data_IF_081698317014
#
_entry.id   IF_081698317014
#
_cell.length_a   1.000
_cell.length_b   1.000
_cell.length_c   1.000
_cell.angle_alpha   90.00
_cell.angle_beta   90.00
_cell.angle_gamma   90.00
#
_symmetry.space_group_name_H-M   'P 1'
#
loop_
_entity.id
_entity.type
_entity.pdbx_description
1 polymer ?
#
# COMPACT_ATOMS: atom_id res chain seq x y z
N UNK A 1 -34.04 -20.22 3.08
CA UNK A 1 -32.78 -19.42 3.12
C UNK A 1 -32.10 -18.48 2.52
N UNK A 2 -32.53 -16.99 2.62
CA UNK A 2 -31.41 -16.35 1.56
C UNK A 2 -30.24 -15.97 2.65
N UNK A 3 -29.10 -17.29 1.60
CA UNK A 3 -27.77 -16.53 1.96
C UNK A 3 -27.51 -15.16 1.14
N UNK A 4 -27.49 -14.54 2.59
CA UNK A 4 -27.15 -12.90 2.34
C UNK A 4 -25.94 -12.95 1.72
N UNK A 5 -26.10 -12.59 0.63
CA UNK A 5 -24.52 -12.27 -0.18
C UNK A 5 -23.90 -11.65 0.52
N UNK A 6 -22.73 -11.07 1.28
CA UNK A 6 -22.13 -10.76 1.98
C UNK A 6 -21.87 -9.34 0.82
N UNK A 7 -22.20 -8.29 0.94
CA UNK A 7 -21.89 -7.11 -0.18
C UNK A 7 -20.45 -7.00 0.27
N UNK A 8 -19.07 -6.60 -0.40
CA UNK A 8 -18.18 -6.36 -0.14
C UNK A 8 -18.05 -4.73 0.21
N UNK A 9 -17.47 -4.35 0.93
CA UNK A 9 -17.41 -2.88 0.57
C UNK A 9 -16.92 -2.07 0.06
N UNK A 10 -17.27 -0.90 -0.40
CA UNK A 10 -16.64 0.04 -2.07
C UNK A 10 -15.03 0.48 -1.20
N UNK A 11 -14.39 0.08 -1.89
CA UNK A 11 -12.71 0.63 -1.47
C UNK A 11 -12.37 2.10 -1.90
N UNK A 12 -11.81 2.88 -1.38
CA UNK A 12 -10.86 3.85 -2.07
C UNK A 12 -9.37 3.36 -1.76
N UNK A 13 -8.68 3.47 -3.10
CA UNK A 13 -6.66 3.74 -2.93
C UNK A 13 -6.61 5.09 -3.13
N UNK A 14 -5.94 5.80 -2.32
CA UNK A 14 -5.48 7.09 -2.25
C UNK A 14 -3.77 7.23 -2.54
N UNK A 15 -3.18 7.50 -3.71
CA UNK A 15 -1.95 7.76 -3.99
C UNK A 15 -1.82 8.55 -3.00
N UNK A 16 -0.61 8.13 -2.64
CA UNK A 16 0.24 8.99 -1.65
C UNK A 16 1.69 9.53 -1.23
N UNK A 17 2.15 10.66 -1.37
CA UNK A 17 3.08 10.85 -1.20
C UNK A 17 4.53 10.47 -0.01
N UNK A 18 5.48 9.52 -0.63
CA UNK A 18 6.74 9.12 0.89
C UNK A 18 7.58 10.18 0.69
N UNK A 19 7.82 11.11 -0.33
CA UNK A 19 8.93 12.22 -0.12
C UNK A 19 9.30 12.71 1.21
N UNK A 20 10.40 12.92 1.67
CA UNK A 20 10.93 13.95 2.32
C UNK A 20 9.78 15.21 2.81
N UNK A 21 10.01 16.03 2.01
CA UNK A 21 8.65 17.00 1.95
C UNK A 21 7.31 16.84 2.40
N UNK A 22 7.01 15.89 2.01
CA UNK A 22 5.70 15.69 2.33
C UNK A 22 5.53 15.38 4.08
N UNK A 23 6.51 14.66 4.77
CA UNK A 23 5.90 14.19 6.29
C UNK A 23 6.00 15.74 6.81
N UNK A 24 5.16 15.48 7.93
CA UNK A 24 4.36 14.16 8.35
C UNK A 24 3.22 13.72 7.18
N UNK A 25 3.19 12.78 7.02
CA UNK A 25 2.08 12.29 6.46
C UNK A 25 0.56 12.30 7.10
N UNK A 26 -0.39 12.04 6.55
CA UNK A 26 -2.02 12.60 7.19
C UNK A 26 -2.94 11.18 6.92
N UNK A 27 -3.26 10.60 7.79
CA UNK A 27 -4.57 9.16 7.26
C UNK A 27 -4.56 7.72 7.33
N UNK A 28 -2.96 7.46 6.93
CA UNK A 28 -2.24 6.36 6.54
C UNK A 28 -2.57 5.65 7.50
N UNK A 29 -1.94 5.95 9.29
CA UNK A 29 -2.13 4.77 10.06
C UNK A 29 -3.91 3.70 10.13
N UNK A 30 -4.86 4.93 9.62
CA UNK A 30 -6.40 4.30 9.16
C UNK A 30 -6.28 3.82 7.83
N UNK A 31 -5.27 3.46 6.99
CA UNK A 31 -5.99 2.09 5.86
C UNK A 31 -5.50 0.85 6.32
N UNK A 32 -6.08 0.16 5.69
CA UNK A 32 -6.39 -1.27 6.03
C UNK A 32 -5.53 -2.00 5.44
N UNK A 33 -5.10 -1.85 4.25
CA UNK A 33 -3.82 -2.22 3.09
C UNK A 33 -3.33 -1.04 2.20
N UNK A 34 -1.78 -0.73 2.62
CA UNK A 34 -1.24 0.09 1.95
C UNK A 34 -0.15 -0.78 1.17
N UNK A 35 0.09 -0.46 -0.15
CA UNK A 35 1.07 -1.09 -1.08
C UNK A 35 2.44 0.27 -1.47
N UNK A 36 3.21 0.09 -1.01
CA UNK A 36 4.70 0.83 -0.90
C UNK A 36 5.23 0.18 -2.15
N UNK A 37 5.65 1.34 -3.27
CA UNK A 37 6.64 0.68 -4.39
C UNK A 37 7.52 1.99 -4.67
N UNK A 38 8.75 1.74 -5.46
CA UNK A 38 9.52 3.07 -6.09
C UNK A 38 8.80 3.32 -7.02
N UNK A 39 8.79 5.13 -7.14
CA UNK A 39 8.60 5.72 -8.19
C UNK A 39 9.94 6.42 -9.25
N UNK A 40 9.41 7.59 -9.40
CA UNK A 40 11.01 8.21 -9.76
C UNK A 40 11.99 8.58 -9.26
N UNK A 41 12.93 8.80 -9.28
CA UNK A 41 14.48 8.89 -8.77
C UNK A 41 14.41 8.18 -7.61
N UNK A 42 13.88 6.72 -7.48
CA UNK A 42 14.25 6.29 -5.92
C UNK A 42 13.32 6.56 -5.01
N UNK A 43 11.86 7.11 -5.36
CA UNK A 43 11.37 8.40 -3.96
C UNK A 43 10.42 7.08 -4.10
N UNK A 44 9.76 6.69 -2.79
CA UNK A 44 8.24 5.23 -2.84
C UNK A 44 6.93 6.31 -3.15
N UNK A 45 6.28 5.76 -3.07
CA UNK A 45 4.96 5.87 -2.54
C UNK A 45 3.97 5.11 -2.30
N UNK A 46 3.32 5.56 -1.85
CA UNK A 46 2.31 4.60 -0.82
C UNK A 46 0.60 4.61 -1.41
N UNK A 47 0.02 3.29 -1.91
CA UNK A 47 -0.82 3.34 -2.48
C UNK A 47 -1.58 2.79 -1.20
N UNK A 48 -3.12 3.78 -0.50
CA UNK A 48 -3.52 2.91 0.80
C UNK A 48 -4.89 2.90 0.52
N UNK A 49 -5.41 2.03 1.28
CA UNK A 49 -6.86 1.67 0.69
C UNK A 49 -7.23 1.79 1.78
N UNK A 50 -8.71 2.31 1.81
CA UNK A 50 -10.00 2.55 2.96
C UNK A 50 -10.91 2.31 2.63
N UNK A 51 -12.02 1.68 3.60
CA UNK A 51 -13.30 1.16 3.09
C UNK A 51 -14.41 2.43 3.23
N UNK A 52 -15.40 2.29 2.46
CA UNK A 52 -16.29 3.36 3.16
C UNK A 52 -17.19 3.93 4.10
N UNK A 53 -16.80 2.54 5.15
CA UNK A 53 -17.17 2.81 6.09
C UNK A 53 -15.96 3.40 7.44
N UNK A 54 -14.65 3.87 7.24
CA UNK A 54 -13.92 4.34 7.44
C UNK A 54 -14.35 6.29 7.85
N UNK A 55 -14.04 6.56 8.70
CA UNK A 55 -13.99 8.06 9.04
C UNK A 55 -12.70 8.64 8.99
N UNK A 56 -11.85 9.11 8.25
CA UNK A 56 -10.68 9.93 7.97
C UNK A 56 -10.64 10.71 7.32
N UNK A 57 -10.73 12.58 8.29
CA UNK A 57 -10.96 13.38 8.03
C UNK A 57 -9.25 14.03 7.03
N UNK A 58 -8.21 13.55 6.66
CA UNK A 58 -7.46 13.86 5.98
C UNK A 58 -6.56 12.97 5.62
N UNK A 59 -6.30 12.98 4.03
CA UNK A 59 -5.25 11.93 3.23
C UNK A 59 -4.22 12.03 3.23
N UNK A 60 -3.25 11.93 2.69
CA UNK A 60 -2.27 12.51 2.10
C UNK A 60 -0.81 12.89 2.72
N UNK A 61 0.05 13.62 1.70
CA UNK A 61 -0.48 14.24 0.85
C UNK A 61 -0.40 13.79 -0.33
N UNK A 62 -1.44 13.66 -1.33
CA UNK A 62 -1.94 12.89 -2.68
C UNK A 62 -1.15 13.23 -3.66
N UNK A 63 -0.92 12.16 -4.67
CA UNK A 63 0.42 12.34 -5.40
C UNK A 63 -0.05 11.62 -6.95
N UNK A 64 0.59 11.93 -7.88
CA UNK A 64 0.02 11.45 -9.30
C UNK A 64 0.31 9.81 -9.29
N UNK A 65 -0.51 9.40 -10.43
CA UNK A 65 -0.53 7.97 -10.57
C UNK A 65 0.21 7.19 -11.21
N UNK A 66 0.92 5.80 -10.97
CA UNK A 66 1.92 5.45 -12.15
C UNK A 66 0.98 3.95 -12.42
N UNK A 67 1.40 3.37 -13.63
CA UNK A 67 1.13 2.65 -14.34
C UNK A 67 0.88 1.12 -13.38
N UNK A 68 1.82 0.72 -12.42
CA UNK A 68 1.68 -0.21 -12.15
C UNK A 68 0.76 0.03 -10.67
N UNK A 69 0.74 1.34 -10.05
CA UNK A 69 -0.30 1.15 -9.08
C UNK A 69 -2.23 1.61 -9.61
N UNK A 70 -1.90 1.80 -10.84
CA UNK A 70 -3.06 2.14 -11.87
C UNK A 70 -3.52 -0.07 -11.46
N UNK A 71 -2.62 -0.85 -11.67
CA UNK A 71 -2.54 -2.25 -12.06
C UNK A 71 -3.40 -2.91 -10.68
N UNK A 72 -2.74 -2.27 -9.98
CA UNK A 72 -2.95 -2.82 -8.22
C UNK A 72 -4.47 -2.49 -7.94
N UNK A 73 -4.69 -0.89 -8.22
CA UNK A 73 -6.17 -0.74 -7.92
C UNK A 73 -7.47 -1.20 -8.33
N UNK A 74 -6.98 -1.89 -9.57
CA UNK A 74 -7.97 -2.60 -10.37
C UNK A 74 -8.27 -3.86 -9.93
N UNK A 75 -7.61 -4.58 -9.07
CA UNK A 75 -7.89 -5.95 -8.21
C UNK A 75 -8.88 -5.53 -7.13
N UNK A 76 -8.76 -4.70 -6.78
CA UNK A 76 -9.96 -4.14 -5.52
C UNK A 76 -11.05 -3.55 -6.08
N UNK A 77 -10.83 -3.26 -7.07
CA UNK A 77 -12.76 -2.21 -8.10
C UNK A 77 -12.65 -0.94 -6.98
N UNK A 78 -11.43 -0.66 -6.80
CA UNK A 78 -11.33 0.73 -5.75
C UNK A 78 -11.59 2.07 -6.31
N UNK A 79 -12.09 3.23 -5.97
CA UNK A 79 -12.50 4.35 -6.50
C UNK A 79 -10.85 5.08 -6.48
N UNK A 80 -10.33 5.61 -7.86
CA UNK A 80 -8.58 5.92 -7.28
C UNK A 80 -8.12 7.45 -7.37
N UNK A 81 -8.21 7.72 -5.91
CA UNK A 81 -7.94 9.05 -5.75
C UNK A 81 -6.32 9.17 -5.98
N UNK A 82 -5.98 10.43 -7.21
CA UNK A 82 -4.33 11.11 -7.14
C UNK A 82 -4.43 12.45 -8.33
N UNK A 83 -3.53 12.95 -8.21
CA UNK A 83 -3.27 14.62 -8.41
C UNK A 83 -1.92 13.89 -9.41
N UNK A 84 -2.90 14.15 -11.05
CA UNK A 84 -2.16 13.74 -12.15
C UNK A 84 -1.61 12.30 -12.21
N UNK A 85 -0.82 11.98 -13.42
CA UNK A 85 -0.59 10.75 -13.52
C UNK A 85 0.67 10.88 -14.60
N UNK A 86 1.74 9.58 -14.77
CA UNK A 86 2.15 10.00 -15.83
C UNK A 86 1.68 9.59 -17.14
N UNK A 87 2.42 9.96 -18.26
CA UNK A 87 1.62 10.24 -19.90
C UNK A 87 0.77 8.41 -19.79
N UNK A 88 1.66 7.52 -19.32
CA UNK A 88 1.21 6.29 -19.85
C UNK A 88 0.20 5.70 -18.93
N UNK A 89 0.34 6.16 -16.64
CA UNK A 89 -0.72 5.66 -16.10
C UNK A 89 -1.81 6.92 -16.57
N UNK A 90 -2.10 7.27 -16.92
CA UNK A 90 -3.11 8.50 -17.56
C UNK A 90 -4.02 7.82 -18.99
N UNK A 91 -3.02 7.28 -19.61
CA UNK A 91 -3.34 6.39 -20.58
C UNK A 91 -3.93 5.57 -20.21
N UNK A 92 -3.60 4.75 -19.16
CA UNK A 92 -3.90 2.90 -18.89
C UNK A 92 -5.27 3.26 -18.12
N UNK A 93 -5.57 4.62 -17.31
CA UNK A 93 -6.96 5.14 -16.89
C UNK A 93 -8.23 4.81 -17.64
N UNK A 94 -7.61 5.75 -19.15
CA UNK A 94 -8.49 6.01 -19.87
C UNK A 94 -9.10 4.59 -20.33
N UNK A 95 -8.13 3.68 -20.50
CA UNK A 95 -8.17 2.61 -21.27
C UNK A 95 -8.94 1.14 -20.27
N UNK A 96 -8.83 1.20 -18.55
CA UNK A 96 -9.05 -0.03 -18.29
C UNK A 96 -10.23 0.66 -17.13
N UNK A 97 -11.48 -0.27 -16.70
CA UNK A 97 -12.37 0.26 -16.06
C UNK A 97 -12.14 0.65 -14.38
N UNK A 98 -11.39 1.51 -14.43
CA UNK A 98 -10.84 1.89 -13.19
C UNK A 98 -11.61 3.73 -13.20
N UNK A 99 -12.32 3.69 -11.53
CA UNK A 99 -12.86 4.42 -11.12
C UNK A 99 -12.30 6.35 -10.62
N UNK A 100 -11.79 6.83 -12.09
CA UNK A 100 -10.74 7.88 -11.92
C UNK A 100 -11.39 9.18 -11.51
N UNK A 101 -10.84 9.39 -9.87
CA UNK A 101 -10.51 10.42 -9.22
C UNK A 101 -9.44 11.41 -9.16
N UNK A 102 -9.18 11.74 -10.29
CA UNK A 102 -8.15 13.31 -10.42
C UNK A 102 -8.54 14.32 -9.90
N UNK A 103 -7.43 14.79 -9.71
CA UNK A 103 -7.81 15.87 -8.68
C UNK A 103 -7.71 17.35 -10.12
N UNK A 104 -7.26 16.91 -11.19
CA UNK A 104 -7.50 18.12 -12.40
C UNK A 104 -8.41 18.27 -12.63
N UNK A 105 -9.65 17.48 -12.81
CA UNK A 105 -10.80 17.32 -13.52
C UNK A 105 -11.77 17.30 -12.09
N UNK A 106 -11.54 16.26 -10.78
CA UNK A 106 -12.50 16.97 -9.69
C UNK A 106 -11.82 17.44 -8.76
N UNK A 107 -11.24 18.34 -8.76
CA UNK A 107 -10.60 19.27 -7.69
C UNK A 107 -11.68 19.72 -6.54
N UNK A 108 -13.01 19.44 -7.15
CA UNK A 108 -13.76 19.89 -5.69
C UNK A 108 -13.48 18.73 -4.67
N UNK A 109 -13.00 17.70 -4.54
CA UNK A 109 -12.96 16.58 -3.93
C UNK A 109 -11.45 16.41 -3.03
N UNK A 110 -10.88 17.81 -3.29
CA UNK A 110 -9.47 17.59 -3.22
C UNK A 110 -9.32 19.47 -2.15
N UNK A 111 -8.85 19.44 -1.53
CA UNK A 111 -7.94 20.82 -0.98
C UNK A 111 -6.46 20.63 -1.07
N UNK A 112 -5.59 22.25 -1.13
CA UNK A 112 -4.39 22.64 -1.14
C UNK A 112 -4.21 22.98 0.36
N UNK A 113 -3.39 22.25 1.47
CA UNK A 113 -3.20 23.11 2.72
C UNK A 113 -2.25 24.41 2.22
N UNK A 114 -2.59 25.25 3.49
CA UNK A 114 -1.67 26.35 3.43
C UNK A 114 -0.53 26.65 3.67
N UNK A 115 -0.21 25.06 5.08
CA UNK A 115 1.06 25.20 5.82
C UNK A 115 1.76 24.53 5.03
N UNK A 116 1.92 23.99 3.91
CA UNK A 116 3.03 23.12 2.83
C UNK A 116 2.75 23.67 1.53
N UNK A 117 4.40 24.00 1.02
CA UNK A 117 4.47 23.88 -0.49
C UNK A 117 3.76 22.98 -1.52
N UNK A 118 3.50 22.95 -2.58
CA UNK A 118 3.81 22.44 -3.80
C UNK A 118 5.13 22.26 -3.96
N UNK A 119 4.62 20.51 -4.34
CA UNK A 119 3.69 19.88 -4.49
C UNK A 119 3.00 18.84 -3.56
N UNK A 120 4.14 18.88 -1.87
CA UNK A 120 3.33 18.15 -1.06
C UNK A 120 2.35 18.82 -0.14
N UNK A 121 1.13 19.36 -1.03
CA UNK A 121 0.20 19.75 -0.08
C UNK A 121 -1.44 20.31 -0.91
N UNK A 122 -1.57 18.54 -1.37
CA UNK A 122 -3.15 18.42 -1.97
C UNK A 122 -3.22 17.10 -1.03
N UNK A 123 -4.58 17.29 -0.44
CA UNK A 123 -5.16 16.22 0.48
C UNK A 123 -6.58 16.32 0.37
N UNK A 124 -7.40 15.04 0.19
CA UNK A 124 -8.42 14.59 0.72
C UNK A 124 -9.05 13.72 2.11
N UNK A 125 -10.44 13.15 1.66
CA UNK A 125 -10.87 12.77 2.76
C UNK A 125 -11.78 11.84 3.02
N UNK A 126 -12.25 10.51 3.43
CA UNK A 126 -13.34 9.29 3.77
C UNK A 126 -14.30 10.05 2.74
N UNK A 127 -15.00 11.41 3.25
CA UNK A 127 -15.99 12.08 3.22
C UNK A 127 -15.87 12.19 1.17
N UNK A 128 -14.78 12.94 1.27
CA UNK A 128 -14.74 13.39 -0.55
C UNK A 128 -14.65 12.27 -0.98
N UNK A 129 -14.34 10.92 -1.12
CA UNK A 129 -14.04 10.07 -1.47
C UNK A 129 -15.48 9.33 -1.55
N UNK A 130 -16.15 9.11 -0.85
CA UNK A 130 -17.78 8.84 -0.57
C UNK A 130 -18.46 9.81 -1.75
N UNK A 131 -18.44 10.77 -1.77
CA UNK A 131 -19.62 11.98 -2.50
C UNK A 131 -18.89 11.66 -3.96
N UNK A 132 -17.05 11.28 -4.52
CA UNK A 132 -17.39 11.05 -5.55
C UNK A 132 -18.30 9.76 -6.15
N UNK A 133 -17.71 8.65 -4.97
CA UNK A 133 -18.09 7.57 -5.31
C UNK A 133 -19.73 7.48 -5.74
N UNK A 134 -20.28 8.19 -4.98
CA UNK A 134 -22.31 8.08 -4.93
C UNK A 134 -22.76 7.21 -4.59
N UNK A 135 -24.05 6.62 -5.33
CA UNK A 135 -24.46 5.39 -4.74
C UNK A 135 -23.66 3.89 -4.82
N UNK A 136 -23.56 3.07 -4.50
CA UNK A 136 -22.88 2.35 -4.13
C UNK A 136 -22.77 0.92 -5.86
N UNK A 137 -21.89 0.84 -6.71
CA UNK A 137 -21.88 -0.61 -6.97
C UNK A 137 -21.54 -1.33 -6.44
N UNK A 138 -22.15 -2.55 -6.39
CA UNK A 138 -21.56 -3.89 -5.53
C UNK A 138 -20.11 -4.15 -6.15
N UNK A 139 -19.01 -4.10 -5.47
CA UNK A 139 -17.75 -4.06 -5.87
C UNK A 139 -17.46 -5.49 -5.85
N UNK A 140 -16.78 -5.81 -7.53
CA UNK A 140 -16.40 -7.21 -7.24
C UNK A 140 -14.75 -7.29 -7.28
N UNK A 141 -14.38 -7.65 -6.26
CA UNK A 141 -13.18 -8.28 -5.95
C UNK A 141 -13.02 -9.31 -5.18
N UNK A 142 -11.75 -9.92 -4.95
CA UNK A 142 -11.13 -11.18 -4.12
C UNK A 142 -10.67 -10.66 -2.58
N UNK A 143 -11.03 -11.18 -1.62
CA UNK A 143 -10.35 -11.34 -0.36
C UNK A 143 -8.86 -12.25 0.16
N UNK A 144 -8.27 -12.20 0.38
CA UNK A 144 -7.57 -13.12 1.34
C UNK A 144 -8.47 -13.88 2.23
N UNK A 145 -7.07 -14.99 2.79
CA UNK A 145 -7.89 -15.95 3.81
C UNK A 145 -7.64 -15.13 5.02
N UNK A 146 -8.48 -15.01 5.96
CA UNK A 146 -7.85 -14.81 6.93
C UNK A 146 -8.18 -15.14 8.37
N UNK A 147 -7.09 -15.08 9.45
CA UNK A 147 -7.00 -15.65 10.76
C UNK A 147 -7.11 -14.93 11.81
N UNK A 148 -7.30 -15.36 13.01
CA UNK A 148 -6.75 -14.02 13.78
C UNK A 148 -5.63 -14.26 14.28
N UNK A 149 -4.87 -13.46 14.75
CA UNK A 149 -3.27 -13.49 15.04
C UNK A 149 -3.04 -14.93 16.30
N UNK A 150 -1.73 -14.90 16.63
CA UNK A 150 -1.31 -15.80 17.60
C UNK A 150 -1.62 -15.56 18.72
N UNK A 151 -1.96 -16.04 19.65
CA UNK A 151 -1.71 -16.12 21.07
C UNK A 151 -0.94 -15.86 22.03
N UNK A 152 0.02 -16.82 21.48
CA UNK A 152 1.43 -17.30 21.83
C UNK A 152 2.42 -16.56 20.44
N UNK A 153 3.49 -15.79 20.57
CA UNK A 153 4.37 -15.43 19.99
C UNK A 153 5.86 -16.37 20.10
N UNK A 154 6.50 -16.69 19.01
CA UNK A 154 7.89 -16.97 19.40
C UNK A 154 8.86 -16.34 20.05
N UNK A 155 9.58 -17.08 21.31
CA UNK A 155 10.11 -15.78 22.11
C UNK A 155 11.66 -15.41 21.53
N UNK A 156 12.03 -15.43 20.26
CA UNK A 156 12.76 -14.85 19.10
C UNK A 156 11.62 -14.23 18.42
N UNK A 157 11.36 -12.91 18.00
CA UNK A 157 10.47 -12.32 17.04
C UNK A 157 11.77 -11.50 16.74
N UNK A 158 11.94 -11.74 15.82
CA UNK A 158 12.30 -10.60 14.41
C UNK A 158 12.24 -9.58 14.09
N UNK A 159 13.11 -8.20 13.99
CA UNK A 159 13.18 -7.75 13.09
C UNK A 159 13.58 -7.27 11.91
N UNK A 160 12.88 -6.68 10.86
CA UNK A 160 13.60 -7.03 9.48
C UNK A 160 14.45 -5.49 9.27
N UNK A 161 14.95 -5.42 8.29
CA UNK A 161 15.43 -4.41 7.96
C UNK A 161 15.56 -4.27 6.19
N UNK A 162 15.27 -3.75 5.89
CA UNK A 162 14.68 -3.61 4.71
C UNK A 162 15.81 -2.44 3.47
N UNK A 163 17.18 -2.89 3.43
CA UNK A 163 17.93 -2.11 2.39
C UNK A 163 17.45 -1.70 1.41
N UNK A 164 17.17 -0.20 1.41
CA UNK A 164 16.05 0.29 0.27
C UNK A 164 17.43 1.48 -0.13
N UNK A 165 18.79 0.98 0.21
CA UNK A 165 20.25 2.20 -1.12
C UNK A 165 19.53 2.13 -2.66
N UNK A 166 18.05 1.42 -2.84
CA UNK A 166 17.66 1.89 -4.38
C UNK A 166 16.42 2.76 -4.10
N UNK A 167 16.11 3.06 -3.19
CA UNK A 167 15.39 4.60 -2.62
C UNK A 167 16.34 5.61 -2.53
N UNK A 168 16.16 6.98 -2.52
CA UNK A 168 16.73 8.30 -2.13
C UNK A 168 16.83 8.75 -0.86
N UNK A 169 15.44 8.30 -0.22
CA UNK A 169 14.77 7.91 1.38
C UNK A 169 14.65 7.42 2.66
N UNK A 170 16.04 6.95 2.73
CA UNK A 170 16.77 6.22 3.71
C UNK A 170 15.99 4.71 4.36
N UNK A 171 16.32 3.72 4.70
CA UNK A 171 15.85 2.68 4.71
C UNK A 171 14.97 2.04 5.37
N UNK A 172 13.50 1.37 5.24
CA UNK A 172 12.26 1.54 6.00
C UNK A 172 13.16 -0.02 7.29
N UNK A 173 12.39 0.27 8.21
CA UNK A 173 12.45 -1.14 8.83
C UNK A 173 11.54 -1.55 9.49
N UNK A 174 10.98 -2.92 9.75
CA UNK A 174 9.88 -3.32 10.14
C UNK A 174 10.34 -3.79 11.64
N UNK A 175 9.71 -3.75 13.02
CA UNK A 175 9.91 -4.18 14.21
C UNK A 175 8.92 -5.17 15.25
N UNK A 176 8.70 -6.06 15.12
CA UNK A 176 7.74 -6.46 15.91
C UNK A 176 7.67 -5.63 17.15
N UNK A 177 6.54 -6.02 17.44
CA UNK A 177 5.77 -5.14 18.74
C UNK A 177 5.42 -6.02 19.73
N UNK A 178 5.67 -6.92 20.90
CA UNK A 178 5.23 -8.48 21.42
C UNK A 178 3.82 -7.57 21.83
N UNK A 179 3.98 -6.30 22.54
CA UNK A 179 2.60 -6.12 23.53
C UNK A 179 1.37 -5.57 22.40
N UNK A 180 1.68 -5.59 20.95
CA UNK A 180 0.39 -5.21 20.33
C UNK A 180 0.27 -6.29 19.36
N UNK A 181 1.10 -7.23 19.43
CA UNK A 181 1.57 -8.54 17.90
C UNK A 181 1.28 -7.96 16.71
N UNK A 182 1.74 -6.78 16.63
CA UNK A 182 2.05 -6.07 15.41
C UNK A 182 3.67 -5.80 14.86
N UNK A 183 3.69 -5.41 13.94
CA UNK A 183 4.65 -4.69 13.27
C UNK A 183 5.07 -3.52 13.47
N UNK A 184 5.98 -2.50 13.62
CA UNK A 184 5.86 -1.51 13.83
C UNK A 184 6.99 -1.15 12.42
N UNK A 185 6.33 0.12 11.77
CA UNK A 185 7.03 0.66 10.68
C UNK A 185 8.64 1.81 11.37
N UNK A 186 9.21 1.74 10.55
CA UNK A 186 10.41 3.02 10.71
C UNK A 186 10.84 3.12 9.49
N UNK A 187 11.06 4.55 9.01
CA UNK A 187 12.36 5.08 8.24
C UNK A 187 13.71 5.08 8.70
N UNK A 188 14.33 4.43 8.33
CA UNK A 188 15.73 4.64 8.99
C UNK A 188 15.85 3.70 10.48
N UNK A 189 16.61 4.36 11.23
CA UNK A 189 16.41 4.27 12.65
C UNK A 189 15.56 5.27 13.50
N UNK A 190 14.73 6.22 12.51
CA UNK A 190 14.07 7.31 13.04
C UNK A 190 12.71 6.53 12.98
N UNK A 191 11.85 7.11 14.17
CA UNK A 191 11.05 7.24 14.36
C UNK A 191 9.97 8.28 13.29
N UNK A 192 9.36 8.08 12.57
CA UNK A 192 8.33 9.38 11.86
C UNK A 192 7.11 9.39 11.97
N UNK A 193 6.52 10.10 13.08
CA UNK A 193 4.95 10.45 13.22
C UNK A 193 4.67 10.91 12.12
N UNK A 194 3.04 10.82 12.46
CA UNK A 194 1.94 11.01 11.07
C UNK A 194 1.29 12.65 11.67
N UNK A 195 0.96 13.10 11.32
CA UNK A 195 0.66 14.45 11.42
C UNK A 195 -0.15 14.75 13.12
N UNK A 196 -0.93 13.52 13.71
CA UNK A 196 -1.56 13.34 14.48
C UNK A 196 -0.64 13.48 15.53
N UNK A 197 0.83 12.57 15.45
CA UNK A 197 1.66 11.60 16.08
C UNK A 197 1.46 9.92 16.69
N UNK A 198 0.60 9.67 15.43
CA UNK A 198 0.21 8.43 15.49
C UNK A 198 1.62 7.79 14.86
N UNK A 199 1.88 6.24 15.20
CA UNK A 199 2.77 5.46 15.02
C UNK A 199 1.93 4.99 13.41
N UNK A 200 2.72 3.92 12.62
CA UNK A 200 2.29 2.88 12.04
C UNK A 200 2.79 1.34 12.22
N UNK A 201 1.71 0.89 12.21
CA UNK A 201 1.64 -0.57 12.96
C UNK A 201 0.54 -1.76 11.52
N UNK A 202 1.68 -2.80 11.14
CA UNK A 202 0.64 -3.66 10.55
C UNK A 202 0.72 -5.07 11.10
N UNK A 203 -0.51 -5.92 11.19
CA UNK A 203 -0.64 -7.26 11.45
C UNK A 203 0.25 -8.20 10.70
N UNK A 204 0.54 -7.75 9.45
CA UNK A 204 0.72 -7.88 8.51
C UNK A 204 2.01 -7.18 7.36
N UNK A 205 3.15 -7.45 6.88
CA UNK A 205 4.10 -6.92 6.34
C UNK A 205 3.72 -8.42 5.23
N UNK A 206 3.83 -8.19 3.86
CA UNK A 206 4.31 -8.77 3.18
C UNK A 206 5.29 -7.91 2.47
N UNK A 207 6.63 -8.81 1.49
CA UNK A 207 7.97 -8.17 0.73
C UNK A 207 7.91 -8.93 -0.33
N UNK A 208 7.03 -8.50 -1.20
CA UNK A 208 7.64 -8.74 -2.78
C UNK A 208 8.64 -8.84 -3.79
N UNK A 209 9.49 -9.73 -3.94
CA UNK A 209 10.27 -9.22 -4.73
C UNK A 209 9.42 -9.52 -6.57
N UNK A 210 10.33 -8.19 -7.30
CA UNK A 210 9.67 -8.34 -8.72
C UNK A 210 10.86 -7.75 -9.50
N UNK A 211 10.41 -7.48 -10.96
CA UNK A 211 11.29 -6.96 -11.79
C UNK A 211 11.27 -5.65 -11.92
N UNK A 212 12.19 -5.03 -11.75
CA UNK A 212 11.82 -3.18 -11.59
C UNK A 212 13.16 -2.85 -12.37
N UNK A 213 12.67 -1.93 -13.68
CA UNK A 213 13.54 -1.18 -14.09
C UNK A 213 13.27 0.03 -14.32
N UNK A 214 14.34 0.78 -15.00
CA UNK A 214 14.56 2.32 -15.13
C UNK A 214 14.32 2.56 -16.29
N UNK A 215 13.39 3.13 -17.41
CA UNK A 215 12.95 3.26 -17.88
C UNK A 215 13.39 4.66 -19.27
N UNK A 216 14.21 5.67 -18.41
CA UNK A 216 14.47 6.58 -19.01
C UNK A 216 15.48 7.70 -17.93
N UNK A 217 15.78 8.77 -18.61
CA UNK A 217 17.00 9.43 -17.94
C UNK A 217 16.25 10.23 -16.64
N UNK A 218 14.51 10.62 -16.56
CA UNK A 218 13.97 10.70 -15.50
C UNK A 218 14.30 10.12 -13.99
N UNK A 219 14.43 8.98 -14.56
CA UNK A 219 14.39 7.79 -13.62
C UNK A 219 12.89 7.07 -13.13
N UNK A 220 12.22 7.32 -14.40
CA UNK A 220 10.93 6.52 -14.21
C UNK A 220 10.80 5.29 -14.49
N UNK A 221 9.96 4.44 -13.76
CA UNK A 221 10.02 2.83 -13.35
C UNK A 221 8.93 2.41 -13.80
N UNK A 222 9.06 0.95 -14.24
CA UNK A 222 8.56 -0.01 -15.08
C UNK A 222 8.82 -1.13 -13.82
N UNK A 223 7.57 -1.66 -13.03
CA UNK A 223 7.64 -2.75 -12.04
C UNK A 223 6.56 -3.64 -12.79
N UNK A 224 7.14 -5.06 -12.71
CA UNK A 224 6.04 -6.37 -13.27
C UNK A 224 5.13 -6.30 -11.87
N UNK A 225 3.91 -6.06 -12.52
CA UNK A 225 2.88 -6.75 -10.98
C UNK A 225 2.12 -8.02 -11.37
N UNK A 226 2.38 -8.70 -12.31
CA UNK A 226 1.80 -9.93 -12.35
C UNK A 226 2.67 -11.43 -12.78
N UNK A 227 2.24 -12.46 -12.96
CA UNK A 227 3.32 -13.43 -12.66
C UNK A 227 3.43 -14.11 -11.25
N UNK A 228 4.26 -14.31 -11.22
CA UNK A 228 5.05 -14.97 -9.38
C UNK A 228 6.28 -14.63 -9.25
N UNK A 229 6.57 -14.80 -8.28
CA UNK A 229 7.87 -14.27 -7.29
C UNK A 229 7.61 -14.63 -6.05
N UNK A 230 9.19 -14.48 -5.54
CA UNK A 230 9.60 -14.62 -4.20
C UNK A 230 9.31 -13.52 -3.54
N UNK A 231 8.92 -13.78 -1.94
CA UNK A 231 9.07 -12.71 -1.17
C UNK A 231 8.95 -13.62 0.76
N UNK A 232 8.81 -13.08 1.26
CA UNK A 232 8.26 -13.11 2.88
C UNK A 232 6.89 -12.43 2.99
N UNK A 233 6.36 -12.98 4.11
CA UNK A 233 5.50 -12.88 4.84
C UNK A 233 5.47 -12.61 6.27
N UNK A 234 5.57 -11.84 7.21
CA UNK A 234 5.48 -11.39 8.56
C UNK A 234 4.46 -11.13 9.04
N UNK A 235 3.97 -11.77 9.83
CA UNK A 235 2.90 -11.90 11.08
C UNK A 235 2.96 -12.48 12.34
N UNK A 236 2.53 -12.72 13.73
CA UNK A 236 2.43 -13.56 14.42
C UNK A 236 4.52 -13.13 15.00
N UNK A 237 5.17 -12.68 14.51
CA UNK A 237 6.68 -12.25 15.08
C UNK A 237 7.33 -13.75 13.98
N UNK A 238 6.38 -14.15 12.98
CA UNK A 238 7.64 -14.97 12.58
C UNK A 238 7.43 -14.15 11.12
N UNK A 239 8.93 -14.86 10.51
CA UNK A 239 8.81 -14.70 8.81
C UNK A 239 8.55 -16.07 7.78
N UNK A 240 7.91 -15.99 7.06
CA UNK A 240 7.83 -17.12 6.48
C UNK A 240 8.05 -16.83 4.93
N UNK A 241 8.89 -17.38 4.48
CA UNK A 241 9.39 -17.35 2.86
C UNK A 241 7.92 -17.78 1.80
N UNK A 242 7.75 -17.00 1.33
CA UNK A 242 6.74 -17.04 0.25
C UNK A 242 6.98 -17.27 -1.21
N UNK A 243 5.94 -17.75 -2.21
CA UNK A 243 5.98 -17.75 -3.97
C UNK A 243 4.57 -16.92 -3.23
N UNK A 244 4.65 -15.64 -4.36
CA UNK A 244 3.54 -14.40 -4.59
C UNK A 244 2.91 -15.44 -6.09
N UNK A 245 1.90 -15.29 -6.11
CA UNK A 245 1.05 -15.48 -7.45
C UNK A 245 -0.01 -13.85 -7.56
N UNK A 246 -0.06 -13.39 -9.33
CA UNK A 246 -0.70 -12.98 -9.36
C UNK A 246 -1.25 -12.73 -10.84
N UNK A 247 -1.94 -14.28 -11.23
CA UNK A 247 -1.95 -14.14 -12.90
C UNK A 247 -2.22 -12.90 -13.61
N UNK A 248 -3.07 -11.95 -13.36
CA UNK A 248 -3.70 -11.05 -14.19
C UNK A 248 -4.01 -9.95 -13.03
N UNK A 249 -3.83 -8.42 -14.00
CA UNK A 249 -4.59 -7.09 -13.36
C UNK A 249 -5.73 -7.11 -12.43
N UNK A 250 -6.71 -8.17 -13.06
CA UNK A 250 -8.24 -8.03 -12.11
C UNK A 250 -7.75 -9.24 -10.62
N UNK A 251 -6.77 -9.83 -10.43
CA UNK A 251 -6.39 -10.56 -9.24
C UNK A 251 -5.85 -9.68 -8.01
N UNK A 252 -6.31 -10.44 -7.08
CA UNK A 252 -5.10 -10.00 -6.31
C UNK A 252 -3.80 -10.60 -6.08
N UNK A 253 -2.61 -10.02 -5.23
CA UNK A 253 -1.42 -11.08 -5.09
C UNK A 253 -2.77 -12.27 -4.04
N UNK A 254 -1.61 -13.30 -4.23
CA UNK A 254 -1.59 -14.61 -3.39
C UNK A 254 -0.64 -14.98 -3.22
N UNK A 255 -0.59 -15.66 -1.59
CA UNK A 255 1.04 -15.76 -0.93
C UNK A 255 0.88 -17.29 -0.72
N UNK A 256 1.97 -18.56 -1.09
CA UNK A 256 2.07 -19.68 -0.66
C UNK A 256 3.33 -20.01 -0.26
N UNK A 257 3.01 -20.83 1.31
CA UNK A 257 4.63 -21.09 1.61
C UNK A 257 5.17 -22.20 0.24
N UNK A 258 6.62 -22.87 0.85
CA UNK A 258 7.39 -24.07 0.16
C UNK A 258 6.37 -24.82 -0.47
N UNK A 259 5.31 -25.45 0.81
CA UNK A 259 4.74 -26.81 0.54
C UNK A 259 3.46 -26.16 -0.40
N UNK A 260 3.37 -25.38 -1.13
CA UNK A 260 1.90 -24.75 -2.10
C UNK A 260 0.58 -24.68 -0.99
N UNK A 261 1.17 -24.52 0.29
CA UNK A 261 -0.32 -24.12 0.79
C UNK A 261 -0.41 -22.42 0.76
N UNK A 262 -1.85 -22.06 0.99
CA UNK A 262 -1.58 -20.26 1.04
C UNK A 262 -1.77 -20.10 2.55
N UNK A 263 -0.88 -18.81 2.44
CA UNK A 263 -1.11 -18.38 4.10
C UNK A 263 -2.25 -17.44 4.13
N UNK A 264 -2.42 -17.86 5.24
CA UNK A 264 -3.95 -17.08 5.70
C UNK A 264 -2.87 -15.93 6.41
N UNK A 265 -3.53 -14.35 6.33
CA UNK A 265 -2.92 -13.40 6.60
C UNK A 265 -3.70 -13.03 8.67
N UNK A 266 -3.48 -12.03 9.11
CA UNK A 266 -3.85 -11.86 10.24
C UNK A 266 -4.54 -11.04 9.98
N UNK A 267 -6.04 -11.16 10.37
CA UNK A 267 -7.53 -10.18 10.20
C UNK A 267 -6.61 -8.57 10.95
N UNK A 268 -6.68 -8.08 9.92
CA UNK A 268 -5.86 -6.42 10.66
C UNK A 268 -5.41 -5.74 8.80
N UNK A 269 -4.50 -5.05 9.81
CA UNK A 269 -3.46 -4.25 8.46
C UNK A 269 -2.57 -4.88 8.07
N UNK A 270 -2.70 -4.57 6.30
CA UNK A 270 -1.46 -5.30 5.58
C UNK A 270 -0.61 -3.87 5.01
N UNK A 271 0.81 -4.31 5.33
CA UNK A 271 1.63 -3.62 4.51
C UNK A 271 1.88 -4.70 3.12
N UNK A 272 2.19 -3.97 2.33
CA UNK A 272 3.29 -4.48 1.16
C UNK A 272 4.21 -3.65 0.47
N UNK A 273 5.25 -4.19 0.53
CA UNK A 273 6.47 -3.44 0.25
C UNK A 273 7.07 -4.08 -1.37
N UNK A 274 7.08 -3.70 -1.97
CA UNK A 274 7.52 -3.96 -3.55
C UNK A 274 9.18 -3.78 -3.38
N UNK A 275 9.53 -4.82 -3.53
CA UNK A 275 11.07 -4.42 -3.96
C UNK A 275 12.08 -5.12 -5.38
N UNK A 276 12.66 -4.83 -6.23
CA UNK A 276 13.81 -5.00 -6.98
C UNK A 276 14.21 -6.68 -6.73
N UNK A 277 14.20 -7.77 -7.22
CA UNK A 277 14.93 -8.92 -7.24
C UNK A 277 16.46 -8.71 -6.32
N UNK A 278 16.77 -7.83 -7.19
CA UNK A 278 18.49 -7.36 -6.38
C UNK A 278 18.70 -6.99 -5.12
N UNK A 279 17.28 -6.68 -4.35
CA UNK A 279 17.32 -6.09 -3.20
C UNK A 279 17.89 -6.84 -1.89
N UNK A 280 18.46 -6.95 -1.10
CA UNK A 280 19.23 -7.49 0.09
C UNK A 280 17.92 -7.23 1.44
N UNK A 281 17.29 -8.18 2.13
CA UNK A 281 17.00 -8.22 3.21
C UNK A 281 17.56 -8.53 4.45
N UNK A 282 18.09 -7.68 5.36
CA UNK A 282 18.75 -8.31 6.66
C UNK A 282 17.40 -8.66 7.75
N UNK A 283 17.66 -9.78 8.33
CA UNK A 283 16.74 -10.01 9.49
C UNK A 283 18.08 -10.03 10.90
N UNK A 284 17.24 -9.60 11.53
CA UNK A 284 17.90 -9.25 13.29
C UNK A 284 17.00 -9.83 14.23
N UNK A 285 17.60 -10.71 15.20
CA UNK A 285 17.12 -10.76 15.82
C UNK A 285 17.18 -9.91 17.31
N UNK A 286 15.74 -9.56 17.34
CA UNK A 286 16.24 -8.63 18.92
C UNK A 286 16.45 -9.28 20.08
#
# INVERSE_FOLDING_TARGET
>A
MDTQKSILPQLFGVMVDEHEDAHPLSGIEQAFLVIEAPTEAGIPRLLAFFTNEQEVEKIGPVRSARPYFVEMVQAWDAVYAHVGGSLEALASIEDEPVKDLNQYWNGSFFWRSWDRFAPHNVYTSSEFLRLFAGEEDDPIYETWTFKDSAKEVPPEASSIFLDFSFYSWGNTTWKFDSKRHQYQRFLGEHFYPLENGAEIFADNVVILFTDIEIVDDMGRRRIRTTGEGEGYVLQDGQIISIIWKRPENKNIPRFYAEGGEEIALNAGTTWIEVMPDSSSVLFSDL
#
